data_IF_560612619627
#
_entry.id   IF_560612619627
#
_cell.length_a   1.000
_cell.length_b   1.000
_cell.length_c   1.000
_cell.angle_alpha   90.00
_cell.angle_beta   90.00
_cell.angle_gamma   90.00
#
_symmetry.space_group_name_H-M   'P 1'
#
loop_
_entity.id
_entity.type
_entity.pdbx_description
1 polymer ?
#
# COMPACT_ATOMS: atom_id res chain seq x y z
N UNK A 1 5.28 2.77 13.39
CA UNK A 1 4.68 3.62 12.42
C UNK A 1 3.57 2.91 12.13
N UNK A 2 2.43 2.97 11.64
CA UNK A 2 0.79 2.43 11.22
C UNK A 2 0.67 2.40 9.91
N UNK A 3 0.35 1.31 9.04
CA UNK A 3 0.19 0.98 7.64
C UNK A 3 -0.51 1.90 7.35
N UNK A 4 -1.10 2.62 8.03
CA UNK A 4 -2.00 3.92 7.94
C UNK A 4 -1.47 5.51 6.53
N UNK A 5 0.06 5.16 8.30
CA UNK A 5 1.22 6.32 7.63
C UNK A 5 2.01 5.58 6.43
N UNK A 6 2.20 4.79 6.31
CA UNK A 6 2.87 4.16 4.93
C UNK A 6 1.93 4.15 3.91
N UNK A 7 0.46 3.72 3.64
CA UNK A 7 -0.58 4.08 2.71
C UNK A 7 0.13 5.28 2.15
N UNK A 8 -0.53 6.23 3.67
CA UNK A 8 -0.66 7.98 3.28
C UNK A 8 0.89 8.16 2.13
N UNK A 9 2.12 7.98 2.74
CA UNK A 9 3.32 8.18 1.87
C UNK A 9 3.62 8.20 0.20
N UNK A 10 3.09 6.47 0.75
CA UNK A 10 3.69 6.00 -0.74
C UNK A 10 2.14 6.28 -1.69
N UNK A 11 0.81 6.32 -1.44
CA UNK A 11 -0.06 7.33 -2.16
C UNK A 11 0.61 8.93 -2.34
N UNK A 12 0.76 9.21 -2.25
CA UNK A 12 1.78 11.24 -2.05
C UNK A 12 3.12 10.91 -2.89
N UNK A 13 3.84 9.82 -2.67
CA UNK A 13 4.82 10.00 -3.48
C UNK A 13 3.84 9.50 -4.74
N UNK A 14 3.52 8.29 -5.34
CA UNK A 14 2.80 8.30 -6.55
C UNK A 14 2.29 9.15 -7.19
N UNK A 15 1.42 9.81 -6.56
CA UNK A 15 0.57 11.40 -6.91
C UNK A 15 1.41 12.26 -7.20
N UNK A 16 2.71 12.51 -6.71
CA UNK A 16 3.63 13.49 -7.03
C UNK A 16 4.84 13.01 -8.68
N UNK A 17 5.02 11.72 -8.25
CA UNK A 17 6.15 11.30 -9.25
C UNK A 17 5.86 10.45 -10.02
N UNK A 18 4.82 10.12 -9.97
CA UNK A 18 4.14 8.85 -11.30
C UNK A 18 2.34 9.21 -12.10
N UNK A 19 2.27 10.63 -11.12
CA UNK A 19 0.88 10.96 -11.55
C UNK A 19 -0.30 9.59 -11.25
N UNK A 20 -0.36 9.63 -9.96
CA UNK A 20 -1.54 8.23 -9.80
C UNK A 20 -2.52 9.58 -9.09
N UNK A 21 -3.75 8.81 -10.06
CA UNK A 21 -5.44 10.04 -10.08
C UNK A 21 -4.77 11.14 -11.28
N UNK A 22 -3.90 11.07 -11.98
CA UNK A 22 -4.45 12.17 -13.48
C UNK A 22 -4.90 11.15 -14.20
N UNK A 23 -6.00 11.86 -15.03
CA UNK A 23 -6.24 10.84 -16.17
C UNK A 23 -6.77 9.55 -15.98
N UNK A 24 -7.68 9.43 -14.36
CA UNK A 24 -8.23 8.05 -14.15
C UNK A 24 -7.34 7.05 -13.89
N UNK A 25 -6.09 7.65 -13.89
CA UNK A 25 -5.40 6.32 -13.61
C UNK A 25 -5.38 6.04 -11.88
N UNK A 26 -6.32 5.25 -12.03
CA UNK A 26 -5.83 4.80 -10.62
C UNK A 26 -6.55 2.65 -10.36
N UNK A 27 -6.23 2.51 -11.31
CA UNK A 27 -6.45 0.73 -11.54
C UNK A 27 -5.02 0.23 -10.87
N UNK A 28 -3.97 0.91 -10.43
CA UNK A 28 -2.54 0.05 -9.47
C UNK A 28 -3.21 -0.13 -8.18
N UNK A 29 -1.98 -0.81 -8.00
CA UNK A 29 -2.25 -1.27 -6.53
C UNK A 29 -0.86 -1.92 -5.79
N UNK A 30 -0.60 -1.33 -4.74
CA UNK A 30 0.34 -1.68 -3.64
C UNK A 30 0.78 -3.20 -2.67
N UNK A 31 1.56 -3.81 -3.61
CA UNK A 31 1.47 -4.84 -2.68
C UNK A 31 3.08 -4.72 -1.57
N UNK A 32 2.56 -5.32 -0.27
CA UNK A 32 3.85 -5.37 0.66
C UNK A 32 3.57 -6.21 1.63
N UNK A 33 4.79 -7.13 1.67
CA UNK A 33 5.29 -8.27 2.07
C UNK A 33 5.90 -8.25 3.22
N UNK A 34 5.05 -8.47 4.69
CA UNK A 34 5.51 -8.31 5.57
C UNK A 34 5.48 -9.58 6.48
N UNK A 35 6.95 -9.89 6.25
CA UNK A 35 7.64 -11.14 6.80
C UNK A 35 7.86 -12.03 5.82
N UNK A 36 8.77 -13.20 6.18
CA UNK A 36 9.02 -14.45 5.46
C UNK A 36 7.90 -15.17 4.77
N UNK A 37 6.97 -15.20 5.70
CA UNK A 37 5.75 -16.07 5.11
C UNK A 37 4.28 -15.19 3.80
N UNK A 38 4.16 -16.34 2.51
CA UNK A 38 3.71 -15.66 1.67
C UNK A 38 1.58 -14.97 1.73
N UNK A 39 1.59 -15.52 3.10
CA UNK A 39 0.22 -15.37 3.46
C UNK A 39 0.63 -14.19 4.20
N UNK A 40 1.65 -13.12 4.65
CA UNK A 40 1.74 -11.97 5.14
C UNK A 40 2.33 -10.57 4.41
N UNK A 41 1.34 -10.74 3.22
CA UNK A 41 0.95 -10.40 1.73
C UNK A 41 -0.33 -9.20 2.01
N UNK A 42 -0.17 -8.03 1.90
CA UNK A 42 -0.63 -6.95 2.13
C UNK A 42 -1.31 -6.39 0.50
N UNK A 43 -2.02 -6.46 0.22
CA UNK A 43 -2.39 -5.96 -1.17
C UNK A 43 -3.16 -4.34 -0.79
N UNK A 44 -2.81 -3.80 -1.14
CA UNK A 44 -3.68 -2.43 -1.40
C UNK A 44 -4.16 -1.76 -2.67
N UNK A 45 -5.49 -2.16 -3.11
CA UNK A 45 -5.93 -1.33 -4.45
C UNK A 45 -5.91 0.59 -4.74
N UNK A 46 -5.71 0.73 -5.47
CA UNK A 46 -5.52 2.27 -5.49
C UNK A 46 -7.01 2.82 -6.15
N UNK A 47 -7.65 2.22 -6.42
CA UNK A 47 -9.23 2.67 -7.09
C UNK A 47 -10.46 1.92 -5.82
N UNK A 48 -10.04 1.35 -4.98
CA UNK A 48 -10.51 1.03 -3.74
C UNK A 48 -9.93 1.94 -2.34
N UNK A 49 -11.10 2.59 -1.30
CA UNK A 49 -10.49 2.66 -0.53
C UNK A 49 -9.96 1.36 0.51
N UNK A 50 -8.95 2.01 1.59
CA UNK A 50 -8.29 0.89 2.72
C UNK A 50 -9.52 0.34 3.14
N UNK A 51 -9.24 -1.13 3.29
CA UNK A 51 -10.32 -1.71 4.59
C UNK A 51 -10.16 -1.62 5.50
N UNK A 52 -11.23 -1.27 6.04
CA UNK A 52 -11.09 -0.55 7.78
C UNK A 52 -10.09 -1.81 8.63
N UNK A 53 -10.85 -3.40 8.43
CA UNK A 53 -10.66 -4.63 8.77
C UNK A 53 -8.88 -4.90 9.14
N UNK A 54 -8.02 -3.96 7.77
CA UNK A 54 -7.20 -4.22 8.12
C UNK A 54 -6.44 -2.80 8.66
N UNK A 55 -7.12 -1.93 8.90
CA UNK A 55 -6.19 -0.38 9.76
C UNK A 55 -5.92 -0.84 11.24
N UNK A 56 -6.72 -2.15 11.72
CA UNK A 56 -6.53 -2.41 13.00
C UNK A 56 -5.55 -3.55 13.00
N UNK A 57 -5.04 -4.60 12.27
CA UNK A 57 -3.67 -5.41 12.09
C UNK A 57 -2.51 -3.92 12.08
N UNK A 58 -1.97 -4.14 13.18
CA UNK A 58 -0.84 -3.43 13.10
C UNK A 58 0.16 -4.11 12.31
N UNK A 59 0.24 -3.95 11.32
CA UNK A 59 1.73 -4.14 10.58
C UNK A 59 2.72 -3.80 11.18
N UNK A 60 4.07 -4.34 11.65
CA UNK A 60 4.89 -3.89 12.33
C UNK A 60 5.85 -3.75 11.00
N UNK A 61 5.87 -2.34 10.86
CA UNK A 61 6.55 -1.60 9.72
C UNK A 61 7.71 -2.25 9.57
N UNK A 62 8.37 -2.62 10.52
CA UNK A 62 9.91 -3.52 10.84
C UNK A 62 10.27 -4.75 10.17
N UNK A 63 9.04 -5.42 9.88
CA UNK A 63 8.49 -6.58 9.32
C UNK A 63 8.69 -6.63 7.79
N UNK A 64 8.70 -5.48 6.83
CA UNK A 64 8.39 -5.20 5.74
C UNK A 64 9.25 -5.72 5.06
N UNK A 65 9.34 -6.80 4.35
CA UNK A 65 10.71 -6.92 3.30
C UNK A 65 10.54 -6.29 1.69
N UNK A 66 9.30 -6.59 1.49
CA UNK A 66 9.58 -5.91 -0.17
C UNK A 66 8.12 -5.49 -0.04
N UNK A 67 8.25 -3.83 -0.86
CA UNK A 67 6.68 -3.46 -1.19
C UNK A 67 7.20 -3.30 -2.81
N UNK A 68 6.35 -3.93 -3.71
CA UNK A 68 5.96 -3.51 -5.02
C UNK A 68 4.51 -2.77 -5.03
N UNK A 69 5.08 -1.85 -6.51
CA UNK A 69 3.46 -0.99 -6.83
C UNK A 69 4.02 -1.28 -8.34
N UNK A 70 2.71 -1.72 -8.87
CA UNK A 70 2.01 -1.64 -10.03
C UNK A 70 1.13 -0.93 -10.69
N UNK A 71 1.09 0.26 -11.14
CA UNK A 71 0.29 1.11 -11.31
C UNK A 71 -0.40 0.60 -13.29
#
# INVERSE_FOLDING_TARGET
>A
MSLKDLDFKLRKMLIKDYGLYQNDSNNGKIVIKIGDSDKDIMTLELNKKLQEHRMSDTADVNKIQQITIDL
#
